data_IF_748081398714
#
_entry.id   IF_748081398714
#
_cell.length_a   1.000
_cell.length_b   1.000
_cell.length_c   1.000
_cell.angle_alpha   90.00
_cell.angle_beta   90.00
_cell.angle_gamma   90.00
#
_symmetry.space_group_name_H-M   'P 1'
#
loop_
_entity.id
_entity.type
_entity.pdbx_description
1 polymer ?
#
# COMPACT_ATOMS: atom_id res chain seq x y z
N UNK A 1 -21.96 3.63 29.70
CA UNK A 1 -21.47 4.57 28.88
C UNK A 1 -21.11 3.45 27.55
N UNK A 2 -21.34 3.82 26.85
CA UNK A 2 -20.89 2.98 25.73
C UNK A 2 -19.61 3.45 25.05
N UNK A 3 -18.33 3.11 25.40
CA UNK A 3 -17.45 3.30 24.74
C UNK A 3 -17.35 2.99 23.21
N UNK A 4 -17.11 3.93 22.34
CA UNK A 4 -17.04 3.78 20.92
C UNK A 4 -15.54 2.69 20.66
N UNK A 5 -15.52 1.64 21.27
CA UNK A 5 -14.27 0.39 20.71
C UNK A 5 -14.41 0.05 19.41
N UNK A 6 -14.12 1.17 19.03
CA UNK A 6 -14.31 0.92 17.26
C UNK A 6 -12.99 2.25 16.81
N UNK A 7 -11.51 1.51 17.09
CA UNK A 7 -10.44 2.07 16.37
C UNK A 7 -10.30 1.86 15.22
N UNK A 8 -10.35 2.95 14.48
CA UNK A 8 -9.71 2.57 12.92
C UNK A 8 -8.69 3.77 12.89
N UNK A 9 -7.84 3.07 11.59
CA UNK A 9 -6.79 3.40 11.05
C UNK A 9 -6.56 5.23 10.43
N UNK A 10 -6.48 6.19 10.12
CA UNK A 10 -6.80 7.67 10.47
C UNK A 10 -6.48 7.19 8.82
N UNK A 11 -5.39 6.85 8.59
CA UNK A 11 -5.30 7.33 6.90
C UNK A 11 -6.00 6.33 6.18
N UNK A 12 -6.91 5.23 6.75
CA UNK A 12 -8.32 4.72 5.97
C UNK A 12 -9.20 5.11 5.89
N UNK A 13 -9.59 5.68 6.79
CA UNK A 13 -11.22 6.61 6.89
C UNK A 13 -10.51 7.97 6.38
N UNK A 14 -8.84 8.48 5.96
CA UNK A 14 -9.12 9.59 4.78
C UNK A 14 -9.18 9.18 3.65
N UNK A 15 -8.70 7.88 3.32
CA UNK A 15 -8.73 7.49 1.99
C UNK A 15 -10.45 7.03 1.79
N UNK A 16 -10.94 6.86 2.44
CA UNK A 16 -11.84 6.12 1.90
C UNK A 16 -13.04 7.16 1.59
N UNK A 17 -12.59 8.72 2.55
CA UNK A 17 -13.50 9.82 2.55
C UNK A 17 -13.56 10.23 1.31
N UNK A 18 -11.95 10.26 0.38
CA UNK A 18 -11.40 11.34 -1.01
C UNK A 18 -11.49 10.56 -2.24
N UNK A 19 -11.00 8.98 -1.79
CA UNK A 19 -11.29 8.18 -2.74
C UNK A 19 -11.78 7.03 -2.96
N UNK A 20 -12.84 6.87 -2.04
CA UNK A 20 -13.83 5.81 -1.81
C UNK A 20 -13.49 4.42 -1.11
N UNK A 21 -14.23 2.80 -1.51
CA UNK A 21 -14.02 1.95 -0.76
C UNK A 21 -12.60 1.59 -0.92
N UNK A 22 -11.55 0.75 0.09
CA UNK A 22 -10.73 0.20 -0.04
C UNK A 22 -10.62 -1.47 -0.28
N UNK A 23 -10.27 -2.32 -1.44
CA UNK A 23 -10.47 -3.25 -1.83
C UNK A 23 -10.15 -4.40 -0.90
N UNK A 24 -10.52 -5.64 -0.68
CA UNK A 24 -10.39 -6.19 0.65
C UNK A 24 -8.46 -6.88 0.78
N UNK A 25 -8.16 -6.49 -0.45
CA UNK A 25 -6.69 -7.22 -0.88
C UNK A 25 -5.67 -5.64 -0.49
N UNK A 26 -6.65 -4.72 -0.66
CA UNK A 26 -5.61 -3.19 -0.94
C UNK A 26 -5.12 -2.72 0.45
N UNK A 27 -3.76 -1.82 0.90
CA UNK A 27 -3.25 -1.70 1.46
C UNK A 27 -3.36 -0.13 1.30
N UNK A 28 -3.13 0.68 2.35
CA UNK A 28 -3.40 1.95 2.40
C UNK A 28 -1.86 2.43 2.74
N UNK A 29 -0.77 2.86 2.25
CA UNK A 29 0.82 3.34 2.20
C UNK A 29 0.93 4.84 2.12
N UNK A 30 1.85 5.18 2.98
CA UNK A 30 2.27 6.51 2.95
C UNK A 30 3.39 6.64 1.60
N UNK A 31 3.72 7.70 1.53
CA UNK A 31 4.14 7.91 0.58
C UNK A 31 6.07 8.54 0.85
N UNK A 32 5.94 8.86 1.66
CA UNK A 32 7.02 10.01 2.46
C UNK A 32 7.41 9.43 3.85
N UNK A 33 6.66 8.40 3.89
CA UNK A 33 7.07 7.42 5.28
C UNK A 33 6.74 7.91 6.60
N UNK A 34 6.09 9.37 6.61
CA UNK A 34 5.39 10.14 7.46
C UNK A 34 4.62 9.30 7.87
N UNK A 35 4.10 8.78 9.25
CA UNK A 35 2.76 8.11 9.50
C UNK A 35 2.08 8.92 10.34
N UNK A 36 2.29 10.22 10.55
CA UNK A 36 1.36 11.59 11.05
C UNK A 36 1.16 12.43 9.29
N UNK A 37 1.39 12.05 8.08
CA UNK A 37 1.07 12.90 7.39
C UNK A 37 -0.33 12.15 6.61
N UNK A 38 -1.07 12.43 6.88
CA UNK A 38 -2.43 11.53 6.40
C UNK A 38 -2.73 12.20 5.18
N UNK A 39 -2.10 12.98 4.45
CA UNK A 39 -2.64 14.04 3.40
C UNK A 39 -2.85 12.62 1.69
N UNK A 40 -4.45 13.09 1.68
CA UNK A 40 -4.56 12.37 0.49
C UNK A 40 -3.60 12.21 -0.53
N UNK A 41 -2.77 12.86 -0.83
CA UNK A 41 -1.60 12.79 -2.24
C UNK A 41 -0.81 11.96 -1.85
N UNK A 42 -0.37 12.04 -0.17
CA UNK A 42 0.89 11.34 0.79
C UNK A 42 0.34 10.35 0.85
N UNK A 43 -0.62 9.44 0.24
CA UNK A 43 -1.63 8.33 0.95
C UNK A 43 -1.09 7.57 -1.09
N UNK A 44 -1.12 6.10 -0.66
CA UNK A 44 -1.03 5.57 -1.69
C UNK A 44 -2.11 4.24 -1.32
N UNK A 45 -2.98 3.79 -2.41
CA UNK A 45 -3.20 1.93 -2.35
C UNK A 45 -2.73 1.48 -3.33
N UNK A 46 -1.90 0.35 -2.57
CA UNK A 46 -1.49 -0.93 -3.03
C UNK A 46 -1.94 -2.20 -2.55
N UNK A 47 -1.53 -3.51 -3.42
CA UNK A 47 -1.96 -4.51 -2.86
C UNK A 47 -1.57 -5.25 -1.94
N UNK A 48 -2.17 -5.91 -1.52
CA UNK A 48 -1.21 -6.71 0.24
C UNK A 48 0.01 -7.68 -0.70
N UNK A 49 -0.02 -8.07 -1.86
CA UNK A 49 0.80 -8.78 -2.25
C UNK A 49 2.28 -7.67 -3.00
N UNK A 50 1.89 -6.42 -3.64
CA UNK A 50 3.06 -5.37 -4.40
C UNK A 50 3.47 -4.92 -2.27
N UNK A 51 3.04 -4.65 -1.46
CA UNK A 51 3.38 -4.20 -0.38
C UNK A 51 4.10 -4.98 0.43
N UNK A 52 3.98 -6.52 -0.28
CA UNK A 52 4.80 -7.70 0.66
C UNK A 52 6.35 -7.69 -0.34
N UNK A 53 5.86 -7.81 -1.71
CA UNK A 53 7.38 -7.03 -2.29
C UNK A 53 8.37 -6.18 -1.99
N UNK A 54 7.67 -4.75 -1.72
CA UNK A 54 8.04 -3.35 -1.97
C UNK A 54 9.18 -3.45 -0.33
N UNK A 55 8.25 -4.19 0.38
CA UNK A 55 8.78 -4.87 2.11
C UNK A 55 9.73 -5.60 2.13
N UNK A 56 10.02 -6.52 1.33
CA UNK A 56 10.55 -7.65 1.34
C UNK A 56 11.89 -7.24 0.52
N UNK A 57 11.98 -6.18 -0.70
CA UNK A 57 13.18 -6.02 -1.64
C UNK A 57 13.78 -4.69 -2.19
N UNK A 58 12.91 -3.70 -1.08
CA UNK A 58 13.04 -2.58 -1.47
C UNK A 58 12.58 -1.25 0.00
N UNK A 59 12.98 -2.50 1.19
CA UNK A 59 13.08 -1.70 2.35
C UNK A 59 14.15 -0.91 2.42
N UNK A 60 13.39 0.43 3.02
CA UNK A 60 14.52 1.56 2.52
C UNK A 60 14.59 2.38 1.47
N UNK A 61 13.69 1.89 0.88
CA UNK A 61 13.69 2.82 -0.84
C UNK A 61 13.34 4.22 -0.19
N UNK A 62 13.99 5.44 -1.02
CA UNK A 62 13.72 7.01 -0.74
C UNK A 62 12.23 6.75 -1.49
N UNK A 63 11.21 7.77 -0.41
CA UNK A 63 10.10 8.26 -0.79
C UNK A 63 9.83 8.77 -2.26
N UNK A 64 10.78 9.36 -3.12
CA UNK A 64 11.12 9.63 -4.23
C UNK A 64 11.03 8.45 -5.43
N UNK A 65 11.34 7.31 -4.90
CA UNK A 65 11.33 6.50 -6.29
C UNK A 65 10.24 5.29 -5.55
N UNK A 66 9.41 5.64 -4.91
CA UNK A 66 7.86 5.06 -4.67
C UNK A 66 7.31 4.43 -5.74
N UNK A 67 7.15 5.19 -6.72
CA UNK A 67 6.33 4.76 -7.90
C UNK A 67 7.07 4.00 -8.72
N UNK A 68 8.46 3.97 -9.01
CA UNK A 68 9.18 2.76 -9.36
C UNK A 68 8.89 1.70 -8.96
N UNK A 69 9.58 1.72 -7.29
CA UNK A 69 9.41 0.41 -6.26
C UNK A 69 7.97 -0.23 -6.82
N UNK A 70 6.90 0.33 -6.81
CA UNK A 70 5.50 -0.16 -6.90
C UNK A 70 5.27 -0.60 -8.38
N UNK A 71 5.87 0.01 -9.71
CA UNK A 71 5.86 -0.77 -10.81
C UNK A 71 7.46 -2.16 -10.24
N UNK A 72 8.52 -2.13 -10.10
CA UNK A 72 8.94 -2.76 -9.91
C UNK A 72 8.63 -4.24 -9.24
N UNK A 73 8.00 -4.13 -7.59
CA UNK A 73 7.21 -5.04 -7.66
C UNK A 73 5.98 -6.13 -8.30
N UNK A 74 5.30 -5.12 -8.88
CA UNK A 74 4.45 -5.69 -9.97
C UNK A 74 5.07 -6.61 -10.94
N UNK A 75 6.02 -5.87 -11.83
CA UNK A 75 7.12 -6.97 -12.44
C UNK A 75 7.32 -8.17 -12.26
N UNK A 76 7.95 -8.14 -10.32
CA UNK A 76 8.31 -9.44 -10.57
C UNK A 76 7.43 -10.23 -9.88
N UNK A 77 6.57 -9.47 -9.31
CA UNK A 77 4.98 -10.76 -9.23
C UNK A 77 4.22 -11.34 -10.74
N UNK A 78 4.41 -10.22 -11.39
CA UNK A 78 4.24 -11.07 -13.50
C UNK A 78 4.84 -11.58 -13.78
N UNK A 79 6.35 -11.63 -13.67
CA UNK A 79 6.86 -12.88 -14.06
C UNK A 79 6.67 -14.45 -12.99
N UNK A 80 6.96 -13.83 -11.97
CA UNK A 80 6.74 -15.05 -10.67
C UNK A 80 5.29 -15.92 -11.31
N UNK A 81 4.01 -15.43 -11.96
CA UNK A 81 3.25 -15.86 -12.25
C UNK A 81 3.29 -16.53 -13.35
N UNK A 82 3.58 -15.89 -14.27
CA UNK A 82 3.86 -16.77 -15.51
C UNK A 82 4.78 -17.80 -15.31
N UNK A 83 5.91 -17.88 -14.20
CA UNK A 83 7.03 -19.45 -14.39
C UNK A 83 5.85 -20.29 -13.52
N UNK A 84 5.13 -20.24 -12.88
CA UNK A 84 4.28 -20.93 -12.25
C UNK A 84 3.27 -21.72 -13.68
N UNK A 85 2.77 -21.08 -14.32
CA UNK A 85 1.83 -21.29 -15.35
C UNK A 85 2.41 -22.37 -16.38
N UNK A 86 3.73 -22.10 -16.59
CA UNK A 86 4.41 -22.93 -17.55
C UNK A 86 4.99 -24.32 -16.64
N UNK A 87 5.17 -24.65 -15.71
CA UNK A 87 5.19 -25.61 -14.42
C UNK A 87 4.22 -26.29 -14.78
#
# INVERSE_FOLDING_TARGET
>A
MAEPNHWQLKHRLVWEQYRGEIPENGVVRFIDDNRRNCDIGNLMLVTKADNAVMNRWHAGSSPEHRQATLAMAQIKMAITRRQRETK
#
